data_IF_438270069876
#
_entry.id   IF_438270069876
#
_cell.length_a   1.000
_cell.length_b   1.000
_cell.length_c   1.000
_cell.angle_alpha   90.00
_cell.angle_beta   90.00
_cell.angle_gamma   90.00
#
_symmetry.space_group_name_H-M   'P 1'
#
loop_
_entity.id
_entity.type
_entity.pdbx_description
1 polymer ?
#
# COMPACT_ATOMS: atom_id res chain seq x y z
N UNK A 1 9.21 -9.53 -11.41
CA UNK A 1 9.06 -8.08 -12.09
C UNK A 1 8.72 -7.30 -10.75
N UNK A 2 9.83 -5.86 -10.74
CA UNK A 2 9.62 -4.86 -9.80
C UNK A 2 8.70 -4.00 -10.13
N UNK A 3 7.71 -3.71 -9.52
CA UNK A 3 6.61 -2.62 -9.50
C UNK A 3 6.32 -1.71 -8.23
N UNK A 4 5.78 -0.76 -8.49
CA UNK A 4 4.75 -0.15 -7.42
C UNK A 4 4.06 0.72 -7.43
N UNK A 5 2.89 0.37 -8.19
CA UNK A 5 1.41 0.77 -9.01
C UNK A 5 0.91 1.29 -7.94
N UNK A 6 0.19 2.47 -7.77
CA UNK A 6 -0.98 3.32 -7.36
C UNK A 6 -2.04 2.48 -7.73
N UNK A 7 -3.01 1.66 -6.64
CA UNK A 7 -4.31 1.60 -7.61
C UNK A 7 -5.61 2.52 -7.01
N UNK A 8 -5.41 3.49 -6.20
CA UNK A 8 -6.10 4.57 -5.55
C UNK A 8 -5.56 5.44 -4.34
N UNK A 9 -6.47 6.49 -4.48
CA UNK A 9 -6.22 7.27 -2.90
C UNK A 9 -7.26 8.18 -2.59
N UNK A 10 -7.76 8.46 -1.73
CA UNK A 10 -8.38 9.07 -0.90
C UNK A 10 -8.17 10.22 -0.42
N UNK A 11 -8.22 11.37 -0.53
CA UNK A 11 -8.24 12.51 0.21
C UNK A 11 -8.91 13.34 1.07
N UNK A 12 -8.65 13.59 2.79
CA UNK A 12 -9.13 14.38 3.65
C UNK A 12 -8.30 15.79 4.05
N UNK A 13 -8.23 16.74 3.38
CA UNK A 13 -7.35 17.80 4.04
C UNK A 13 -6.16 17.45 3.87
N UNK A 14 -5.15 17.11 5.26
CA UNK A 14 -3.89 16.71 5.24
C UNK A 14 -3.80 15.85 5.04
N UNK A 15 -4.85 14.42 5.40
CA UNK A 15 -4.62 13.12 5.66
C UNK A 15 -4.83 12.69 3.81
N UNK A 16 -4.28 11.66 3.28
CA UNK A 16 -4.33 10.70 2.33
C UNK A 16 -4.46 9.31 2.95
N UNK A 17 -5.01 8.50 2.45
CA UNK A 17 -5.47 6.79 1.97
C UNK A 17 -4.66 6.57 0.82
N UNK A 18 -3.58 5.75 0.69
CA UNK A 18 -3.67 5.76 -0.48
C UNK A 18 -3.36 4.07 -0.83
N UNK A 19 -3.73 3.45 -1.33
CA UNK A 19 -3.74 1.85 -2.15
C UNK A 19 -2.88 1.78 -3.08
N UNK A 20 -1.56 0.90 -2.49
CA UNK A 20 -0.73 0.06 -3.79
C UNK A 20 -0.66 -0.97 -3.64
N UNK A 21 0.19 -1.20 -4.60
CA UNK A 21 0.94 -3.03 -5.10
C UNK A 21 2.13 -2.80 -5.12
N UNK A 22 3.04 -3.52 -4.54
CA UNK A 22 4.32 -4.05 -4.04
C UNK A 22 4.97 -5.02 -4.78
N UNK A 23 5.71 -5.25 -5.69
CA UNK A 23 6.04 -6.02 -6.30
C UNK A 23 7.65 -5.68 -6.13
N UNK A 24 8.66 -7.00 -5.81
CA UNK A 24 10.00 -6.57 -5.46
C UNK A 24 10.77 -8.05 -5.75
N UNK A 25 12.31 -7.95 -5.89
CA UNK A 25 12.99 -9.04 -5.88
C UNK A 25 14.18 -9.27 -4.54
N UNK A 26 14.00 -9.42 -3.99
CA UNK A 26 15.02 -8.94 -2.13
C UNK A 26 15.41 -10.92 -2.53
N UNK A 27 16.90 -10.70 -2.24
CA UNK A 27 17.98 -12.17 -2.02
C UNK A 27 17.04 -13.18 -2.87
N UNK A 28 17.32 -12.85 -4.15
CA UNK A 28 16.83 -13.76 -5.20
C UNK A 28 14.70 -13.96 -5.32
N UNK A 29 14.30 -13.72 -4.07
CA UNK A 29 12.94 -14.43 -4.13
C UNK A 29 11.82 -12.75 -4.36
N UNK A 30 11.44 -13.15 -5.32
CA UNK A 30 10.15 -12.65 -5.66
C UNK A 30 9.36 -12.65 -5.32
N UNK A 31 8.62 -11.49 -4.76
CA UNK A 31 7.58 -11.21 -3.46
C UNK A 31 6.96 -10.22 -4.17
N UNK A 32 5.13 -10.40 -3.83
CA UNK A 32 3.84 -9.11 -4.07
C UNK A 32 3.04 -9.45 -3.12
N UNK A 33 2.88 -7.99 -2.58
CA UNK A 33 2.29 -7.26 -1.64
C UNK A 33 1.14 -6.70 -2.07
N UNK A 34 0.02 -6.26 -1.34
CA UNK A 34 -0.91 -5.61 -1.52
C UNK A 34 -0.96 -4.16 -0.33
N UNK A 35 -1.23 -3.15 -0.32
CA UNK A 35 -1.35 -2.07 1.28
C UNK A 35 -1.79 -1.05 0.97
N UNK A 36 -2.28 -0.51 1.73
CA UNK A 36 -2.87 0.83 2.01
C UNK A 36 -1.81 1.53 2.90
N UNK A 37 -1.60 3.13 2.60
CA UNK A 37 -1.10 4.02 3.28
C UNK A 37 -1.53 4.79 3.55
N UNK A 38 -1.72 5.41 5.40
CA UNK A 38 -2.25 6.57 5.91
C UNK A 38 -1.55 7.59 5.89
N UNK A 39 -1.39 8.94 4.98
CA UNK A 39 0.01 9.86 4.92
C UNK A 39 -1.09 11.23 5.67
N UNK A 40 0.05 11.67 6.50
CA UNK A 40 -0.47 13.05 7.00
C UNK A 40 0.81 13.99 6.56
N UNK A 41 0.09 14.75 6.13
CA UNK A 41 0.71 16.34 5.48
C UNK A 41 0.86 17.67 6.51
N UNK A 42 2.11 17.91 6.61
CA UNK A 42 2.23 19.28 7.51
C UNK A 42 1.45 20.39 6.83
N UNK A 43 1.44 21.56 7.29
CA UNK A 43 1.00 22.79 6.85
C UNK A 43 2.00 23.11 6.01
N UNK A 44 3.33 22.97 5.85
CA UNK A 44 4.12 23.27 4.52
C UNK A 44 3.82 21.89 3.50
N UNK A 45 3.14 21.19 3.71
CA UNK A 45 2.95 19.81 2.85
C UNK A 45 3.66 18.98 2.71
N UNK A 46 4.57 18.60 3.55
CA UNK A 46 5.50 18.09 3.42
C UNK A 46 4.39 16.53 4.55
N UNK A 47 5.47 15.56 4.23
CA UNK A 47 4.92 14.28 4.98
C UNK A 47 5.30 14.10 6.31
N UNK A 48 4.09 14.70 7.35
CA UNK A 48 4.96 14.90 9.05
C UNK A 48 4.60 12.89 9.32
N UNK A 49 3.62 12.14 9.29
CA UNK A 49 3.25 11.01 9.66
C UNK A 49 2.93 10.22 8.57
N UNK A 50 3.67 8.73 8.58
CA UNK A 50 3.30 7.67 7.27
C UNK A 50 3.15 6.32 8.13
N UNK A 51 1.94 6.13 7.88
CA UNK A 51 1.67 4.13 8.28
C UNK A 51 1.13 3.29 7.47
N UNK A 52 1.95 2.20 7.39
CA UNK A 52 1.55 1.46 6.40
C UNK A 52 1.05 -0.04 6.50
N UNK A 53 0.06 -0.59 6.26
CA UNK A 53 -0.39 -1.58 6.10
C UNK A 53 -0.53 -2.60 4.98
N UNK A 54 0.44 -3.93 5.04
CA UNK A 54 0.33 -4.54 4.02
C UNK A 54 -0.11 -5.88 4.74
N UNK A 55 -0.29 -6.32 3.43
CA UNK A 55 -1.27 -8.08 3.55
C UNK A 55 -0.36 -8.23 2.16
N UNK A 56 -0.25 -9.69 2.46
CA UNK A 56 0.37 -11.19 1.59
C UNK A 56 -0.92 -10.76 -0.09
N UNK A 57 -0.40 -10.70 -1.21
CA UNK A 57 -1.01 -10.65 -2.11
C UNK A 57 -2.22 -11.64 -2.05
N UNK A 58 -1.32 -12.85 -2.06
CA UNK A 58 -2.74 -13.91 -1.70
C UNK A 58 -3.90 -13.63 -1.07
N UNK A 59 -4.73 -13.93 -1.52
CA UNK A 59 -6.24 -14.01 -0.75
C UNK A 59 -6.92 -15.73 -0.72
N UNK A 60 -6.56 -15.84 1.01
CA UNK A 60 -7.24 -17.30 1.38
C UNK A 60 -8.32 -16.78 1.66
N UNK A 61 -9.56 -17.80 1.08
CA UNK A 61 -11.31 -17.70 1.09
C UNK A 61 -11.32 -18.62 1.79
N UNK A 62 -11.31 -19.26 3.08
CA UNK A 62 -11.58 -19.68 3.69
C UNK A 62 -13.04 -20.65 3.53
N UNK A 63 -14.31 -19.81 3.11
CA UNK A 63 -15.05 -19.95 3.14
C UNK A 63 -15.52 -20.73 1.35
N UNK A 64 -14.81 -20.42 0.42
CA UNK A 64 -14.55 -20.27 -1.16
C UNK A 64 -14.63 -18.57 -1.40
N UNK A 65 -14.02 -18.75 -2.74
CA UNK A 65 -14.50 -17.39 -3.44
C UNK A 65 -16.05 -17.45 -3.84
N UNK A 66 -16.66 -15.91 -3.54
CA UNK A 66 -17.87 -15.48 -3.79
C UNK A 66 -18.02 -15.50 -5.66
#
# INVERSE_FOLDING_TARGET
MTRWDILGSIRQGNSLAVEWTFGCVYDGEESLFNGVSLVEFNEDGKIHSLKEFQSKAEHVFPYGAL
#
